data_IF_094664223704
#
_entry.id   IF_094664223704
#
_cell.length_a   1.000
_cell.length_b   1.000
_cell.length_c   1.000
_cell.angle_alpha   90.00
_cell.angle_beta   90.00
_cell.angle_gamma   90.00
#
_symmetry.space_group_name_H-M   'P 1'
#
loop_
_entity.id
_entity.type
_entity.pdbx_description
1 polymer ?
#
# COMPACT_ATOMS: atom_id res chain seq x y z
N UNK A 1 -6.15 -41.25 3.80
CA UNK A 1 -5.78 -41.19 2.24
C UNK A 1 -7.09 -41.02 1.29
N UNK A 2 -7.50 -40.14 1.81
CA UNK A 2 -8.67 -39.62 -0.11
C UNK A 2 -7.76 -39.65 -1.04
N UNK A 3 -8.25 -40.00 -1.90
CA UNK A 3 -7.18 -39.29 -3.32
C UNK A 3 -8.15 -39.18 -4.14
N UNK A 4 -8.42 -37.45 -5.27
CA UNK A 4 -8.97 -37.27 -6.08
C UNK A 4 -8.37 -37.33 -7.37
N UNK A 5 -8.55 -37.84 -8.38
CA UNK A 5 -8.23 -38.02 -9.85
C UNK A 5 -9.30 -37.32 -10.81
N UNK A 6 -8.87 -36.20 -11.34
CA UNK A 6 -9.89 -34.97 -12.12
C UNK A 6 -9.50 -35.46 -13.49
N UNK A 7 -10.11 -36.03 -14.47
CA UNK A 7 -9.74 -36.33 -15.87
C UNK A 7 -11.02 -36.21 -17.07
N UNK A 8 -11.86 -35.14 -16.40
CA UNK A 8 -12.61 -34.51 -17.63
C UNK A 8 -12.05 -33.53 -18.36
N UNK A 9 -12.81 -33.18 -19.48
CA UNK A 9 -12.34 -32.24 -20.90
C UNK A 9 -12.47 -30.85 -20.33
N UNK A 10 -13.23 -30.19 -19.38
CA UNK A 10 -13.15 -29.10 -19.28
C UNK A 10 -14.62 -29.17 -17.41
N UNK A 11 -14.18 -27.82 -17.00
CA UNK A 11 -15.05 -27.73 -15.75
C UNK A 11 -15.79 -25.90 -16.04
N UNK A 12 -16.45 -25.87 -15.75
CA UNK A 12 -17.04 -23.86 -15.60
C UNK A 12 -17.25 -23.56 -14.05
N UNK A 13 -16.74 -22.72 -13.58
CA UNK A 13 -16.63 -22.10 -12.17
C UNK A 13 -17.99 -21.07 -12.80
N UNK A 14 -19.01 -20.42 -11.23
CA UNK A 14 -19.25 -19.47 -11.62
C UNK A 14 -19.06 -18.24 -10.89
N UNK A 15 -19.54 -18.39 -9.84
CA UNK A 15 -19.19 -17.56 -8.52
C UNK A 15 -19.10 -18.26 -7.06
N UNK A 16 -17.97 -17.74 -6.49
CA UNK A 16 -17.37 -18.02 -4.87
C UNK A 16 -17.36 -19.68 -5.44
N UNK A 17 -16.88 -20.72 -6.07
CA UNK A 17 -16.28 -21.74 -6.44
C UNK A 17 -15.36 -22.64 -5.91
N UNK A 18 -15.47 -23.56 -5.71
CA UNK A 18 -14.01 -23.86 -5.55
C UNK A 18 -14.19 -25.66 -6.71
N UNK A 19 -13.17 -25.61 -6.98
CA UNK A 19 -13.25 -26.85 -8.02
C UNK A 19 -13.22 -28.54 -7.31
N UNK A 20 -11.37 -27.96 -6.39
CA UNK A 20 -11.07 -29.34 -5.82
C UNK A 20 -10.86 -28.64 -4.48
N UNK A 21 -11.21 -29.49 -3.41
CA UNK A 21 -10.72 -28.86 -1.88
C UNK A 21 -10.50 -30.09 -1.47
N UNK A 22 -9.91 -29.91 -0.67
CA UNK A 22 -8.92 -31.13 -0.05
C UNK A 22 -8.41 -30.84 1.57
N UNK A 23 -8.57 -31.14 2.20
CA UNK A 23 -8.24 -31.05 3.91
C UNK A 23 -7.49 -32.11 4.19
N UNK A 24 -6.70 -32.99 3.37
CA UNK A 24 -6.29 -34.20 3.89
C UNK A 24 -4.72 -33.92 3.39
N UNK A 25 -3.97 -34.40 4.37
CA UNK A 25 -2.43 -33.86 4.35
C UNK A 25 -1.12 -34.79 4.18
N UNK A 26 -2.01 -36.03 4.18
CA UNK A 26 -0.93 -37.65 3.50
C UNK A 26 -0.97 -37.53 2.59
N UNK A 27 -0.92 -37.10 1.68
CA UNK A 27 -0.34 -37.21 0.41
C UNK A 27 1.31 -36.33 0.35
N UNK A 28 1.92 -36.95 -0.63
CA UNK A 28 3.54 -36.48 -1.18
C UNK A 28 3.50 -36.81 -2.77
N UNK A 29 4.86 -36.15 -2.10
CA UNK A 29 5.47 -35.79 -3.91
C UNK A 29 5.22 -37.14 -4.79
N UNK A 30 5.50 -38.11 -4.19
CA UNK A 30 5.23 -39.55 -4.97
C UNK A 30 4.30 -39.89 -5.08
N UNK A 31 3.35 -39.70 -3.92
CA UNK A 31 1.99 -40.07 -4.09
C UNK A 31 0.89 -38.65 -4.05
N UNK A 32 0.82 -38.04 -4.55
CA UNK A 32 -0.38 -36.81 -5.21
C UNK A 32 -1.89 -37.34 -4.60
N UNK A 33 -2.17 -36.56 -3.46
CA UNK A 33 -3.54 -37.03 -3.29
C UNK A 33 -4.26 -36.36 -4.28
N UNK A 34 -4.35 -35.30 -4.53
CA UNK A 34 -4.80 -34.69 -6.24
C UNK A 34 -4.36 -34.23 -7.04
N UNK A 35 -4.90 -35.17 -8.15
CA UNK A 35 -3.96 -35.13 -9.22
C UNK A 35 -5.24 -34.20 -10.52
N UNK A 36 -5.03 -32.88 -11.11
CA UNK A 36 -6.24 -32.30 -11.76
C UNK A 36 -5.58 -32.40 -13.55
N UNK A 37 -5.94 -33.31 -14.04
CA UNK A 37 -5.99 -33.26 -15.96
C UNK A 37 -6.78 -32.77 -16.18
N UNK A 38 -7.70 -31.84 -15.41
CA UNK A 38 -9.64 -31.67 -16.32
C UNK A 38 -8.76 -29.72 -16.39
N UNK A 39 -9.50 -29.26 -17.55
CA UNK A 39 -9.43 -27.67 -17.58
C UNK A 39 -10.34 -26.87 -17.04
N UNK A 40 -10.00 -25.61 -15.91
CA UNK A 40 -10.85 -25.05 -15.40
C UNK A 40 -10.93 -23.46 -16.10
N UNK A 41 -12.31 -23.52 -16.37
CA UNK A 41 -12.87 -21.88 -16.91
C UNK A 41 -13.55 -21.44 -15.71
N UNK A 42 -13.53 -19.88 -15.13
CA UNK A 42 -14.10 -19.69 -14.61
C UNK A 42 -14.87 -18.53 -15.30
N UNK A 43 -16.06 -17.70 -15.12
CA UNK A 43 -16.81 -16.88 -15.61
C UNK A 43 -17.42 -15.84 -14.86
N UNK A 44 -17.37 -15.81 -13.09
CA UNK A 44 -17.37 -14.73 -12.28
C UNK A 44 -16.05 -14.70 -11.44
N UNK A 45 -16.65 -14.29 -10.29
CA UNK A 45 -15.71 -13.98 -9.39
C UNK A 45 -15.62 -14.92 -8.13
N UNK A 46 -14.38 -14.53 -7.26
CA UNK A 46 -13.86 -15.19 -5.87
C UNK A 46 -13.77 -17.03 -6.34
N UNK A 47 -13.19 -17.50 -7.40
CA UNK A 47 -12.96 -18.76 -7.39
C UNK A 47 -11.81 -19.46 -6.95
N UNK A 48 -12.12 -20.39 -6.56
CA UNK A 48 -10.64 -21.05 -6.47
C UNK A 48 -10.54 -22.55 -7.32
N UNK A 49 -9.40 -22.68 -7.94
CA UNK A 49 -8.92 -24.24 -8.97
C UNK A 49 -9.22 -24.94 -7.84
N UNK A 50 -7.71 -25.29 -7.25
CA UNK A 50 -7.67 -26.47 -5.83
C UNK A 50 -7.26 -25.30 -4.67
N UNK A 51 -7.82 -26.20 -4.06
CA UNK A 51 -7.19 -25.75 -2.50
C UNK A 51 -7.08 -27.11 -1.81
N UNK A 52 -5.88 -26.96 -1.09
CA UNK A 52 -4.85 -28.78 -0.71
C UNK A 52 -4.13 -28.05 0.60
N UNK A 53 -4.54 -29.16 1.75
CA UNK A 53 -3.58 -28.98 2.64
C UNK A 53 -3.02 -30.42 2.38
N UNK A 54 -2.82 -31.00 1.28
CA UNK A 54 -1.87 -32.61 1.02
C UNK A 54 -0.85 -31.90 -0.21
N UNK A 55 -0.05 -32.45 -0.50
CA UNK A 55 0.20 -32.39 -2.03
C UNK A 55 -0.74 -32.78 -2.78
N UNK A 56 -0.78 -31.66 -3.72
CA UNK A 56 -1.35 -31.54 -5.53
C UNK A 56 -0.49 -31.05 -6.38
N UNK A 57 -1.18 -31.47 -7.44
CA UNK A 57 -0.60 -31.66 -8.74
C UNK A 57 -1.47 -31.16 -9.71
N UNK A 58 -1.61 -30.00 -10.41
CA UNK A 58 -2.15 -29.29 -11.61
C UNK A 58 -1.18 -29.96 -13.07
N UNK A 59 -2.10 -30.49 -13.87
CA UNK A 59 -1.36 -30.54 -15.41
C UNK A 59 -2.69 -29.72 -16.23
N UNK A 60 -3.84 -29.64 -16.26
CA UNK A 60 -4.69 -28.59 -16.16
C UNK A 60 -4.48 -27.39 -16.65
N UNK A 61 -5.17 -26.76 -17.62
CA UNK A 61 -5.24 -25.52 -18.01
C UNK A 61 -6.37 -24.84 -16.93
N UNK A 62 -5.82 -23.55 -16.49
CA UNK A 62 -6.93 -22.61 -15.61
C UNK A 62 -7.20 -21.29 -16.65
N UNK A 63 -8.27 -20.97 -17.08
CA UNK A 63 -8.75 -19.95 -17.23
C UNK A 63 -9.33 -18.67 -16.68
N UNK A 64 -8.64 -18.18 -16.08
CA UNK A 64 -9.98 -17.45 -14.73
C UNK A 64 -9.62 -15.90 -14.85
N UNK A 65 -9.65 -15.24 -15.90
CA UNK A 65 -9.35 -14.16 -16.57
C UNK A 65 -10.92 -13.19 -16.59
N UNK A 66 -11.73 -13.72 -16.38
CA UNK A 66 -13.19 -13.54 -16.08
C UNK A 66 -12.90 -12.92 -14.63
N UNK A 67 -13.83 -11.83 -14.25
CA UNK A 67 -14.14 -11.71 -13.10
C UNK A 67 -12.67 -10.73 -12.29
N UNK A 68 -12.86 -10.93 -10.76
CA UNK A 68 -12.06 -10.38 -9.93
C UNK A 68 -11.63 -11.15 -9.05
N UNK A 69 -10.83 -11.86 -8.02
CA UNK A 69 -10.61 -12.28 -6.94
C UNK A 69 -10.64 -14.02 -7.34
N UNK A 70 -10.30 -14.72 -8.80
CA UNK A 70 -10.23 -15.86 -8.51
C UNK A 70 -8.53 -16.13 -8.45
N UNK A 71 -8.34 -17.25 -7.75
CA UNK A 71 -7.03 -17.54 -7.35
C UNK A 71 -7.20 -19.38 -8.00
N UNK A 72 -5.96 -19.50 -8.77
CA UNK A 72 -5.72 -20.54 -9.40
C UNK A 72 -5.51 -21.86 -8.51
N UNK A 73 -4.58 -21.92 -8.19
CA UNK A 73 -4.31 -22.82 -6.78
C UNK A 73 -4.41 -21.94 -4.88
N UNK A 74 -4.33 -22.91 -4.08
CA UNK A 74 -3.80 -22.29 -3.08
C UNK A 74 -3.58 -23.37 -2.09
N UNK A 75 -2.53 -23.51 -1.59
CA UNK A 75 -1.81 -24.40 -0.30
C UNK A 75 -2.08 -23.72 0.78
N UNK A 76 -2.74 -24.71 1.85
CA UNK A 76 -2.78 -24.13 3.09
C UNK A 76 -2.12 -25.39 3.92
N UNK A 77 -1.79 -25.43 4.76
CA UNK A 77 -1.95 -26.19 6.52
C UNK A 77 -0.62 -26.90 6.41
N UNK A 78 0.65 -26.44 5.62
CA UNK A 78 2.12 -27.10 5.16
C UNK A 78 1.69 -27.73 3.91
N UNK A 79 0.79 -27.77 3.04
CA UNK A 79 0.36 -28.56 2.16
C UNK A 79 1.51 -28.20 0.86
N UNK A 80 1.17 -29.06 -0.11
CA UNK A 80 2.43 -28.08 -1.45
C UNK A 80 1.48 -28.72 -3.03
N UNK A 81 1.17 -27.27 -3.84
CA UNK A 81 0.44 -26.85 -4.67
C UNK A 81 1.67 -27.37 -6.04
N UNK A 82 1.61 -28.39 -6.89
CA UNK A 82 2.41 -28.18 -7.96
C UNK A 82 1.73 -27.73 -9.23
N UNK A 83 2.14 -26.35 -10.24
CA UNK A 83 1.55 -26.14 -11.35
C UNK A 83 2.14 -26.86 -12.24
N UNK A 84 2.68 -28.48 -12.54
CA UNK A 84 3.35 -29.07 -13.53
C UNK A 84 3.65 -28.52 -14.87
N UNK A 85 2.47 -28.60 -15.39
CA UNK A 85 2.11 -28.51 -17.00
C UNK A 85 1.35 -27.39 -17.29
N UNK A 86 0.34 -27.05 -16.72
CA UNK A 86 -1.14 -26.17 -16.54
C UNK A 86 -0.31 -25.09 -16.98
N UNK A 87 -1.27 -24.42 -17.74
CA UNK A 87 -1.12 -22.58 -18.10
C UNK A 87 -2.46 -22.08 -17.16
N UNK A 88 -1.88 -21.43 -16.24
CA UNK A 88 -2.86 -20.90 -15.68
C UNK A 88 -2.94 -19.20 -16.04
N UNK A 89 -3.94 -19.03 -16.16
CA UNK A 89 -4.33 -17.41 -16.56
C UNK A 89 -5.01 -16.73 -15.60
N UNK A 90 -4.95 -15.59 -14.88
CA UNK A 90 -5.52 -15.23 -13.88
C UNK A 90 -6.38 -13.52 -14.15
N UNK A 91 -6.97 -13.09 -13.97
CA UNK A 91 -8.05 -11.79 -13.54
C UNK A 91 -7.62 -11.14 -13.12
N UNK A 92 -8.11 -9.64 -12.85
CA UNK A 92 -7.86 -8.84 -11.84
C UNK A 92 -8.27 -9.00 -10.18
N UNK A 93 -7.56 -7.78 -9.08
CA UNK A 93 -8.17 -7.84 -8.21
C UNK A 93 -8.69 -6.12 -8.05
N UNK A 94 -9.70 -6.01 -6.99
CA UNK A 94 -10.12 -5.02 -6.07
C UNK A 94 -9.56 -4.86 -4.80
N UNK A 95 -8.22 -4.46 -4.62
CA UNK A 95 -7.54 -4.46 -3.41
C UNK A 95 -8.26 -3.59 -2.30
N UNK A 96 -9.48 -2.98 -2.63
CA UNK A 96 -10.29 -2.18 -1.98
C UNK A 96 -11.48 -2.99 -1.22
N UNK A 97 -11.93 -4.16 -2.24
CA UNK A 97 -12.84 -5.13 -1.64
C UNK A 97 -12.21 -6.46 -1.36
N UNK A 98 -11.18 -6.64 -0.51
CA UNK A 98 -10.31 -7.78 -0.53
C UNK A 98 -10.22 -8.82 -1.93
N UNK A 99 -10.56 -8.47 -2.60
CA UNK A 99 -10.98 -9.41 -4.25
C UNK A 99 -9.10 -9.30 -4.67
N UNK A 100 -8.42 -10.30 -4.58
CA UNK A 100 -7.15 -10.87 -5.29
C UNK A 100 -7.09 -11.74 -6.38
N UNK A 101 -7.04 -11.73 -7.57
CA UNK A 101 -6.82 -12.28 -8.44
C UNK A 101 -5.43 -12.73 -8.26
N UNK A 102 -5.01 -13.80 -7.96
CA UNK A 102 -4.11 -14.79 -8.14
C UNK A 102 -3.95 -16.35 -8.86
N UNK A 103 -2.46 -15.55 -8.94
CA UNK A 103 -2.13 -17.32 -9.97
C UNK A 103 -2.08 -18.71 -9.23
N UNK A 104 -1.22 -18.74 -8.07
CA UNK A 104 -0.77 -19.29 -7.24
C UNK A 104 -0.74 -19.19 -5.84
N UNK A 105 -1.38 -19.17 -4.63
CA UNK A 105 -1.18 -18.26 -3.56
C UNK A 105 -0.69 -19.70 -2.12
N UNK A 106 0.12 -19.56 -1.57
CA UNK A 106 0.83 -20.26 -0.31
C UNK A 106 0.30 -19.28 1.08
N UNK A 107 -0.46 -20.28 2.53
CA UNK A 107 -0.19 -19.58 3.95
C UNK A 107 -0.72 -18.43 3.78
N UNK A 108 -0.97 -17.89 4.96
CA UNK A 108 -1.81 -17.24 5.82
C UNK A 108 -1.59 -16.47 6.67
N UNK A 109 -1.13 -15.19 7.06
CA UNK A 109 -1.16 -14.51 8.68
C UNK A 109 -2.06 -13.30 8.60
N UNK A 110 -2.33 -12.90 9.83
CA UNK A 110 -3.89 -11.92 10.14
C UNK A 110 -2.88 -10.51 9.49
N UNK A 111 -4.07 -10.10 8.61
CA UNK A 111 -3.85 -8.66 8.36
C UNK A 111 -4.22 -7.11 9.72
N UNK A 112 -4.04 -6.51 9.14
CA UNK A 112 -4.50 -5.28 9.97
C UNK A 112 -5.93 -5.42 10.21
N UNK A 113 -6.74 -5.56 9.41
CA UNK A 113 -8.43 -5.85 9.53
C UNK A 113 -8.48 -7.10 10.90
N UNK A 114 -7.37 -8.25 10.56
CA UNK A 114 -8.02 -9.30 11.63
C UNK A 114 -7.49 -8.77 13.05
N UNK A 115 -6.14 -8.21 12.91
CA UNK A 115 -5.52 -7.57 14.26
C UNK A 115 -6.68 -6.62 15.38
N UNK A 116 -7.63 -6.38 14.13
CA UNK A 116 -8.67 -5.77 15.01
C UNK A 116 -9.99 -6.45 15.45
N UNK A 117 -9.95 -7.50 14.95
CA UNK A 117 -10.67 -8.39 15.75
C UNK A 117 -10.30 -9.37 16.82
N UNK A 118 -11.10 -9.51 17.82
CA UNK A 118 -10.87 -10.72 19.25
C UNK A 118 -10.17 -11.67 18.62
N UNK A 119 -9.67 -12.51 19.47
CA UNK A 119 -8.55 -13.55 18.87
C UNK A 119 -9.81 -14.79 18.13
N UNK A 120 -11.02 -15.04 19.02
CA UNK A 120 -11.39 -16.19 18.83
C UNK A 120 -12.16 -15.90 17.31
N UNK A 121 -12.02 -14.58 17.01
CA UNK A 121 -12.80 -14.53 15.69
C UNK A 121 -11.57 -14.02 14.50
N UNK A 122 -10.68 -14.72 14.86
CA UNK A 122 -9.37 -14.62 13.47
C UNK A 122 -9.55 -15.63 13.22
N UNK A 123 -9.43 -15.93 11.36
CA UNK A 123 -8.93 -17.09 10.83
C UNK A 123 -7.77 -17.71 11.21
N UNK A 124 -7.94 -18.91 11.01
CA UNK A 124 -6.13 -19.87 11.15
C UNK A 124 -5.57 -19.09 10.59
N UNK A 125 -3.79 -19.01 10.94
CA UNK A 125 -2.59 -18.74 10.14
C UNK A 125 -2.42 -19.93 10.02
N UNK A 126 -1.99 -19.67 8.85
CA UNK A 126 -1.49 -21.12 8.12
C UNK A 126 -0.19 -21.14 6.75
N UNK A 127 0.70 -22.03 6.81
CA UNK A 127 1.83 -22.25 5.72
C UNK A 127 1.16 -22.60 4.30
N UNK A 128 2.17 -22.81 3.31
CA UNK A 128 2.05 -23.60 2.32
C UNK A 128 2.77 -23.66 1.63
N UNK A 129 3.15 -24.32 0.20
CA UNK A 129 4.37 -24.58 -0.55
C UNK A 129 3.62 -24.77 -2.18
N UNK A 130 3.94 -23.68 -2.90
CA UNK A 130 3.60 -23.52 -4.11
C UNK A 130 4.78 -23.79 -5.51
N UNK A 131 4.75 -24.35 -5.82
CA UNK A 131 5.84 -24.78 -7.33
C UNK A 131 5.05 -24.60 -8.41
N UNK A 132 5.38 -23.26 -9.53
CA UNK A 132 5.22 -23.43 -10.39
C UNK A 132 6.44 -23.99 -11.70
N UNK A 133 5.77 -24.97 -12.53
CA UNK A 133 6.92 -25.26 -13.82
C UNK A 133 6.20 -24.97 -15.23
N UNK A 134 4.70 -24.80 -15.05
CA UNK A 134 4.66 -24.27 -15.89
C UNK A 134 4.34 -22.58 -16.53
N UNK A 135 2.87 -22.39 -17.03
CA UNK A 135 2.89 -20.91 -17.30
C UNK A 135 2.03 -19.76 -16.50
N UNK A 136 2.18 -19.05 -16.04
CA UNK A 136 1.65 -17.89 -15.26
C UNK A 136 1.26 -16.82 -15.79
N UNK A 137 -0.04 -16.58 -16.62
CA UNK A 137 -0.63 -15.54 -17.38
C UNK A 137 -1.11 -14.33 -16.43
N UNK A 138 -0.53 -13.42 -15.90
CA UNK A 138 -1.45 -12.44 -15.35
C UNK A 138 -2.20 -10.88 -15.77
N UNK A 139 -3.27 -11.18 -16.39
CA UNK A 139 -3.99 -10.72 -17.08
C UNK A 139 -4.82 -9.57 -16.27
N UNK A 140 -4.92 -9.33 -15.25
CA UNK A 140 -6.44 -8.18 -14.30
C UNK A 140 -5.12 -7.56 -13.83
N UNK A 141 -5.59 -6.28 -14.21
CA UNK A 141 -4.82 -5.08 -13.37
C UNK A 141 -4.96 -5.82 -11.53
N UNK A 142 -3.78 -4.87 -10.93
CA UNK A 142 -3.26 -5.55 -9.48
C UNK A 142 -3.30 -6.80 -9.32
N UNK A 143 -3.09 -7.81 -10.18
CA UNK A 143 -2.82 -9.18 -9.81
C UNK A 143 -1.78 -9.49 -9.33
N UNK A 144 -1.59 -10.82 -9.12
CA UNK A 144 -0.72 -11.49 -8.58
C UNK A 144 -0.43 -12.73 -9.45
N UNK A 145 0.62 -12.89 -10.22
CA UNK A 145 1.82 -14.25 -10.26
C UNK A 145 0.96 -15.79 -9.16
N UNK A 146 2.39 -15.25 -8.22
CA UNK A 146 2.48 -16.06 -7.19
C UNK A 146 2.72 -15.25 -5.83
N UNK A 147 1.93 -16.14 -4.77
CA UNK A 147 1.69 -15.02 -3.44
C UNK A 147 1.86 -16.15 -2.23
N UNK A 148 3.04 -16.08 -1.38
CA UNK A 148 3.43 -16.73 -0.24
C UNK A 148 3.37 -15.76 1.01
N UNK A 149 2.90 -16.29 2.22
CA UNK A 149 2.59 -15.49 3.36
C UNK A 149 2.98 -16.82 4.83
N UNK A 150 3.88 -16.16 5.38
CA UNK A 150 4.31 -16.41 6.56
C UNK A 150 5.43 -17.73 7.06
N UNK A 151 5.78 -17.46 8.17
CA UNK A 151 7.10 -18.10 8.42
C UNK A 151 6.94 -19.97 8.69
N UNK A 152 7.71 -20.48 6.83
CA UNK A 152 7.76 -21.57 6.76
C UNK A 152 6.57 -21.66 5.43
N UNK A 153 6.00 -21.17 4.96
CA UNK A 153 5.62 -20.68 3.36
C UNK A 153 6.88 -20.48 2.07
N UNK A 154 6.50 -21.34 1.05
CA UNK A 154 7.85 -21.48 0.18
C UNK A 154 6.96 -21.22 -1.12
N UNK A 155 7.47 -20.80 -1.95
CA UNK A 155 7.76 -20.11 -3.58
C UNK A 155 8.46 -20.20 -4.34
N UNK A 156 8.20 -21.09 -5.44
CA UNK A 156 8.92 -21.61 -6.57
C UNK A 156 8.56 -21.25 -7.89
N UNK A 157 9.40 -20.84 -8.12
CA UNK A 157 9.20 -20.66 -9.83
C UNK A 157 10.19 -21.27 -10.34
N UNK A 158 9.66 -22.15 -11.61
CA UNK A 158 10.99 -22.97 -12.16
C UNK A 158 10.26 -22.61 -13.81
N UNK A 159 8.93 -22.20 -13.91
CA UNK A 159 8.40 -21.80 -15.30
C UNK A 159 8.12 -20.40 -15.51
N UNK A 160 7.13 -19.67 -16.18
CA UNK A 160 7.32 -18.46 -16.70
C UNK A 160 5.73 -17.86 -15.72
N UNK A 161 5.96 -16.71 -15.26
CA UNK A 161 5.42 -15.47 -14.62
C UNK A 161 4.89 -14.30 -16.30
N UNK A 162 4.22 -14.26 -16.70
CA UNK A 162 4.15 -13.25 -17.80
C UNK A 162 3.07 -11.76 -17.01
N UNK A 163 3.55 -10.89 -17.00
CA UNK A 163 2.99 -10.08 -16.62
C UNK A 163 2.09 -9.16 -17.31
N UNK A 164 0.70 -9.29 -17.93
CA UNK A 164 0.23 -8.84 -19.29
C UNK A 164 -0.75 -7.92 -18.93
N UNK A 165 -1.27 -6.94 -17.46
CA UNK A 165 -1.64 -6.03 -17.08
C UNK A 165 -0.98 -4.43 -16.57
N UNK A 166 -1.12 -3.80 -16.39
CA UNK A 166 -0.52 -2.70 -15.24
C UNK A 166 -0.99 -3.05 -13.86
N UNK A 167 0.03 -2.64 -13.07
CA UNK A 167 -0.10 -2.66 -11.97
C UNK A 167 0.10 -4.49 -10.98
N UNK A 168 0.68 -5.28 -11.90
CA UNK A 168 0.76 -6.51 -11.92
C UNK A 168 1.93 -7.00 -11.26
N UNK A 169 2.02 -8.01 -10.13
CA UNK A 169 3.06 -8.52 -9.69
C UNK A 169 3.29 -9.90 -9.96
N UNK A 170 4.97 -10.15 -10.12
CA UNK A 170 5.63 -11.46 -10.09
C UNK A 170 5.13 -12.05 -9.20
N UNK A 171 6.04 -11.93 -7.98
CA UNK A 171 6.22 -12.69 -7.40
C UNK A 171 6.22 -11.74 -5.59
N UNK A 172 5.03 -12.08 -4.99
CA UNK A 172 4.66 -10.99 -3.99
C UNK A 172 5.02 -12.38 -2.53
N UNK A 173 5.57 -11.79 -1.73
CA UNK A 173 6.24 -12.30 -0.44
C UNK A 173 5.99 -11.58 1.25
N UNK A 174 5.35 -11.93 1.91
CA UNK A 174 5.25 -11.19 3.22
C UNK A 174 5.47 -12.01 4.39
N UNK A 175 5.71 -11.62 5.56
CA UNK A 175 5.45 -12.09 6.81
C UNK A 175 6.87 -13.77 7.05
N UNK A 176 8.01 -13.11 6.62
CA UNK A 176 9.00 -14.59 6.49
C UNK A 176 8.72 -15.46 5.88
N UNK A 177 7.99 -15.37 4.76
CA UNK A 177 7.69 -16.11 3.71
C UNK A 177 8.86 -16.16 3.15
N UNK A 178 9.86 -17.49 2.21
CA UNK A 178 10.98 -17.81 1.49
C UNK A 178 10.62 -18.47 0.32
N UNK A 179 11.18 -17.33 -1.03
CA UNK A 179 10.87 -17.80 -2.15
C UNK A 179 11.89 -17.86 -3.25
N UNK A 180 12.03 -18.35 -3.89
CA UNK A 180 13.22 -18.68 -5.18
C UNK A 180 12.49 -18.89 -6.53
N UNK A 181 12.99 -18.09 -7.51
CA UNK A 181 13.14 -17.68 -8.55
C UNK A 181 14.44 -18.88 -9.78
N UNK A 182 13.64 -19.82 -10.11
CA UNK A 182 14.62 -20.47 -10.91
C UNK A 182 14.25 -20.17 -12.28
N UNK A 183 12.93 -19.57 -12.78
CA UNK A 183 12.62 -19.65 -14.22
C UNK A 183 12.26 -17.97 -14.80
N UNK A 184 11.23 -17.65 -15.35
CA UNK A 184 11.43 -16.28 -15.81
C UNK A 184 10.13 -15.49 -15.43
N UNK A 185 10.51 -14.11 -15.00
CA UNK A 185 9.32 -13.31 -14.85
C UNK A 185 9.42 -12.26 -15.30
N UNK A 186 8.58 -11.95 -16.84
CA UNK A 186 8.57 -10.79 -17.65
C UNK A 186 7.51 -10.44 -17.71
N UNK A 187 7.03 -9.41 -19.11
CA UNK A 187 5.91 -8.47 -19.05
C UNK A 187 5.68 -8.37 -20.61
N UNK A 188 4.28 -7.85 -21.21
CA UNK A 188 4.06 -7.89 -22.53
C UNK A 188 4.47 -6.58 -22.53
N UNK A 189 4.30 -6.13 -24.09
CA UNK A 189 5.22 -4.30 -24.40
C UNK A 189 3.51 -4.06 -24.17
N UNK A 190 3.62 -2.56 -23.91
CA UNK A 190 2.42 -1.79 -23.39
C UNK A 190 1.95 -2.09 -21.64
N UNK A 191 2.61 -2.87 -21.25
CA UNK A 191 2.28 -2.73 -19.53
C UNK A 191 2.87 -1.82 -18.88
N UNK A 192 2.30 -1.52 -17.80
CA UNK A 192 2.88 0.04 -17.07
C UNK A 192 2.64 -0.46 -15.42
N UNK A 193 3.86 0.43 -14.85
CA UNK A 193 3.97 0.04 -13.42
C UNK A 193 4.03 -1.45 -12.90
N UNK A 194 4.71 -2.99 -13.57
CA UNK A 194 4.47 -3.98 -13.51
C UNK A 194 6.06 -3.75 -11.88
N UNK A 195 5.48 -5.02 -10.89
CA UNK A 195 6.27 -5.27 -10.25
C UNK A 195 6.69 -6.53 -10.72
N UNK A 196 8.13 -6.85 -10.77
CA UNK A 196 8.59 -7.98 -10.67
C UNK A 196 8.60 -8.70 -9.34
N UNK A 197 9.13 -8.55 -8.43
CA UNK A 197 9.16 -9.14 -6.94
C UNK A 197 8.69 -8.17 -5.60
N UNK A 198 7.92 -8.43 -4.87
CA UNK A 198 7.67 -7.68 -3.31
C UNK A 198 7.79 -8.40 -2.39
N UNK A 199 8.75 -7.68 -1.48
CA UNK A 199 8.94 -8.89 -0.33
C UNK A 199 8.96 -7.37 0.61
N UNK A 200 8.19 -8.09 1.72
CA UNK A 200 7.73 -7.23 2.80
C UNK A 200 7.74 -8.42 3.89
N UNK A 201 7.65 -7.27 5.43
CA UNK A 201 8.01 -7.84 6.41
C UNK A 201 9.10 -9.27 7.07
N UNK A 202 9.88 -8.75 6.49
CA UNK A 202 11.12 -10.30 6.79
C UNK A 202 11.14 -11.03 6.13
N UNK A 203 10.31 -11.19 4.72
CA UNK A 203 9.81 -11.95 3.52
C UNK A 203 11.30 -12.33 2.78
N UNK A 204 12.14 -13.06 1.70
CA UNK A 204 12.84 -13.24 1.41
C UNK A 204 12.49 -14.22 0.17
N UNK A 205 13.29 -12.99 -0.97
CA UNK A 205 13.49 -13.95 -2.26
C UNK A 205 14.69 -14.04 -2.93
N UNK A 206 15.13 -15.13 -3.45
CA UNK A 206 16.05 -15.45 -4.01
C UNK A 206 16.01 -15.56 -5.80
N UNK A 207 16.59 -14.36 -6.16
CA UNK A 207 16.50 -14.79 -7.61
C UNK A 207 18.00 -15.78 -8.30
N UNK A 208 17.69 -16.88 -8.29
CA UNK A 208 18.68 -18.07 -8.27
C UNK A 208 19.44 -17.56 -9.85
N UNK A 209 20.93 -18.37 -9.64
CA UNK A 209 21.71 -18.34 -11.13
C UNK A 209 20.98 -18.28 -12.72
N UNK A 210 20.03 -19.35 -12.58
CA UNK A 210 19.27 -19.92 -13.53
C UNK A 210 17.72 -19.06 -13.63
N UNK A 211 17.65 -17.87 -12.81
CA UNK A 211 16.35 -16.99 -12.81
C UNK A 211 16.64 -15.82 -13.50
N UNK A 212 15.70 -15.57 -14.13
CA UNK A 212 15.40 -14.18 -15.19
C UNK A 212 14.44 -13.36 -14.46
N UNK A 213 15.11 -12.46 -14.38
CA UNK A 213 13.59 -10.91 -14.03
C UNK A 213 14.20 -10.46 -15.26
N UNK A 214 13.43 -9.80 -15.88
CA UNK A 214 13.09 -8.86 -17.00
C UNK A 214 12.02 -8.08 -17.80
N UNK A 215 12.37 -7.27 -17.28
CA UNK A 215 11.42 -5.79 -17.39
C UNK A 215 11.07 -4.91 -18.18
N UNK A 216 10.47 -4.65 -19.15
CA UNK A 216 10.75 -3.30 -20.01
C UNK A 216 9.30 -2.67 -20.12
N UNK A 217 8.52 -2.37 -19.30
CA UNK A 217 7.16 -1.86 -19.24
C UNK A 217 7.36 -0.55 -18.48
N UNK A 218 7.04 0.12 -18.89
CA UNK A 218 6.76 2.06 -18.04
C UNK A 218 6.61 1.78 -17.17
N UNK A 219 7.33 2.63 -16.24
CA UNK A 219 7.78 2.71 -14.93
C UNK A 219 7.84 0.87 -13.99
N UNK A 220 8.30 0.05 -14.80
CA UNK A 220 8.27 -1.11 -14.28
C UNK A 220 9.33 -0.95 -12.76
N UNK A 221 9.08 -1.73 -11.58
CA UNK A 221 9.86 -1.78 -10.46
C UNK A 221 10.41 -3.19 -10.20
N UNK A 222 11.89 -3.71 -10.48
CA UNK A 222 12.02 -4.72 -10.62
C UNK A 222 11.58 -5.32 -8.86
N UNK A 223 12.46 -4.66 -8.37
CA UNK A 223 11.87 -5.15 -6.32
C UNK A 223 11.97 -4.57 -5.60
N UNK A 224 10.56 -4.71 -4.71
CA UNK A 224 10.06 -3.54 -3.83
C UNK A 224 10.55 -4.52 -2.40
N UNK A 225 10.88 -3.85 -1.79
CA UNK A 225 11.10 -4.42 -0.21
C UNK A 225 11.06 -3.06 0.87
N UNK A 226 9.88 -3.78 1.38
CA UNK A 226 9.26 -3.16 2.17
C UNK A 226 8.98 -3.66 3.83
N UNK A 227 8.48 -2.99 4.62
CA UNK A 227 8.13 -3.27 6.14
C UNK A 227 7.12 -2.54 6.91
N UNK A 228 6.47 -3.01 7.92
CA UNK A 228 5.13 -2.33 8.46
C UNK A 228 6.24 -2.13 9.36
N UNK A 229 5.71 -1.45 10.41
CA UNK A 229 6.05 -0.84 12.11
C UNK A 229 6.48 -1.73 12.51
N UNK A 230 7.98 -2.16 13.62
CA UNK A 230 7.70 -2.99 14.20
C UNK A 230 8.64 -4.24 13.27
N UNK A 231 8.48 -4.55 12.20
CA UNK A 231 9.01 -5.53 11.44
C UNK A 231 10.51 -5.48 10.79
N UNK A 232 10.78 -6.59 10.04
CA UNK A 232 11.92 -6.86 9.38
C UNK A 232 11.94 -6.15 7.97
N UNK A 233 12.97 -5.37 7.44
CA UNK A 233 12.49 -5.43 6.11
C UNK A 233 12.87 -6.44 5.19
N UNK A 234 12.20 -6.75 4.17
CA UNK A 234 12.08 -7.71 3.21
C UNK A 234 13.67 -7.72 2.01
N UNK A 235 14.01 -8.86 2.50
CA UNK A 235 15.66 -9.04 1.79
C UNK A 235 15.22 -9.64 -0.06
N UNK A 236 16.15 -9.45 -0.97
CA UNK A 236 16.12 -9.85 -1.83
C UNK A 236 17.42 -9.96 -2.41
N UNK A 237 17.64 -11.29 -2.83
CA UNK A 237 19.05 -11.43 -3.76
C UNK A 237 19.10 -11.90 -4.40
N UNK A 238 20.21 -11.27 -5.98
CA UNK A 238 19.99 -11.90 -7.08
C UNK A 238 21.41 -12.39 -7.37
N UNK A 239 20.91 -13.78 -7.67
CA UNK A 239 22.57 -14.53 -8.40
C UNK A 239 22.53 -14.69 -9.55
N UNK A 240 21.06 -14.48 -10.44
CA UNK A 240 20.83 -15.18 -12.22
C UNK A 240 20.30 -13.41 -12.54
N UNK A 241 19.53 -13.55 -13.90
CA UNK A 241 20.05 -12.19 -14.51
C UNK A 241 18.86 -11.22 -14.22
N UNK A 242 19.29 -10.06 -14.30
CA UNK A 242 18.29 -9.12 -13.78
C UNK A 242 17.98 -7.73 -14.39
N UNK A 243 17.27 -7.36 -15.31
CA UNK A 243 17.10 -6.84 -15.88
C UNK A 243 15.93 -5.75 -16.03
N UNK A 244 15.89 -4.39 -15.61
CA UNK A 244 15.15 -4.12 -15.71
C UNK A 244 15.36 -2.30 -16.84
N UNK A 245 14.45 -2.74 -18.17
CA UNK A 245 15.22 -1.95 -18.86
C UNK A 245 14.01 -1.02 -19.82
N UNK A 246 12.35 -0.93 -18.80
CA UNK A 246 11.45 0.00 -19.37
C UNK A 246 12.11 1.44 -19.07
N UNK A 247 11.20 2.49 -19.71
CA UNK A 247 11.17 3.70 -19.60
C UNK A 247 10.30 4.26 -17.89
N UNK A 248 11.60 4.83 -17.54
CA UNK A 248 11.06 5.53 -15.75
C UNK A 248 11.29 4.29 -14.85
N UNK A 249 11.99 3.03 -15.21
CA UNK A 249 11.70 1.75 -14.31
C UNK A 249 12.85 2.01 -13.87
N UNK A 250 12.55 1.20 -12.22
CA UNK A 250 13.26 1.52 -11.12
C UNK A 250 13.73 -0.25 -11.00
N UNK A 251 15.21 -0.38 -10.48
CA UNK A 251 15.43 -1.50 -10.26
C UNK A 251 15.16 -2.26 -8.86
N UNK A 252 15.16 -1.32 -7.54
CA UNK A 252 14.94 -1.51 -6.53
C UNK A 252 14.23 -0.29 -5.59
N UNK A 253 13.23 -0.23 -5.21
CA UNK A 253 12.33 0.52 -4.03
C UNK A 253 12.45 0.47 -2.78
N UNK A 254 12.77 0.80 -1.72
CA UNK A 254 12.63 0.73 -0.41
C UNK A 254 11.54 1.96 0.07
N UNK A 255 10.66 1.77 -0.24
CA UNK A 255 9.88 2.66 0.53
C UNK A 255 10.10 3.00 1.83
N UNK A 256 10.45 4.13 2.18
CA UNK A 256 9.87 4.68 3.36
C UNK A 256 8.23 4.70 3.76
N UNK A 257 8.48 3.55 4.56
CA UNK A 257 6.55 2.71 4.66
C UNK A 257 6.28 4.09 5.33
N UNK A 258 4.89 3.81 5.46
CA UNK A 258 3.73 5.00 6.45
C UNK A 258 5.15 5.51 7.98
N UNK A 259 5.12 6.81 7.14
CA UNK A 259 5.91 7.61 8.13
C UNK A 259 5.04 8.06 9.11
N UNK A 260 5.36 7.93 10.51
CA UNK A 260 4.53 8.67 11.09
C UNK A 260 4.92 10.58 10.89
N UNK A 261 3.44 11.18 10.76
CA UNK A 261 3.55 12.69 10.23
C UNK A 261 4.00 14.19 11.47
N UNK A 262 4.20 13.21 12.29
CA UNK A 262 4.27 13.91 13.97
C UNK A 262 4.80 15.39 13.64
N UNK A 263 4.29 16.18 14.15
CA UNK A 263 4.95 17.32 13.86
C UNK A 263 4.89 18.11 15.86
N UNK A 264 6.07 18.38 16.19
CA UNK A 264 6.10 19.27 17.54
C UNK A 264 6.62 20.31 17.74
N UNK A 265 6.51 21.31 18.30
CA UNK A 265 7.33 22.42 18.67
C UNK A 265 7.47 22.86 20.22
N UNK A 266 8.22 23.25 21.02
CA UNK A 266 8.30 23.64 22.27
C UNK A 266 8.85 22.56 23.26
N UNK A 267 8.59 22.90 24.43
CA UNK A 267 9.24 22.24 25.66
C UNK A 267 8.59 22.24 27.09
N UNK A 268 8.16 20.89 27.56
CA UNK A 268 7.40 21.07 28.44
C UNK A 268 5.74 21.59 28.46
N UNK A 269 5.76 22.65 29.62
CA UNK A 269 4.07 22.83 29.43
C UNK A 269 3.70 23.74 28.45
N UNK A 270 4.86 23.95 27.85
CA UNK A 270 4.71 24.97 25.79
C UNK A 270 4.98 24.16 25.06
N UNK A 271 4.77 22.46 25.14
CA UNK A 271 4.97 21.75 24.25
C UNK A 271 3.56 21.44 23.49
N UNK A 272 3.28 21.97 22.02
CA UNK A 272 2.50 21.37 20.96
C UNK A 272 3.17 20.40 20.08
N UNK A 273 2.13 19.24 20.25
CA UNK A 273 1.85 18.36 18.47
C UNK A 273 0.54 18.55 18.23
N UNK A 274 1.06 17.97 16.54
CA UNK A 274 -0.23 17.29 15.91
C UNK A 274 0.53 15.65 15.66
N UNK A 275 0.43 14.47 16.48
CA UNK A 275 0.98 13.48 16.25
C UNK A 275 -0.16 12.46 15.06
N UNK A 276 0.56 12.16 13.94
CA UNK A 276 -0.59 11.62 12.97
C UNK A 276 0.32 10.14 12.79
N UNK A 277 -0.13 8.92 13.97
CA UNK A 277 0.57 7.65 13.22
C UNK A 277 0.88 6.97 11.95
N UNK A 278 1.88 6.48 11.89
CA UNK A 278 1.98 5.82 10.86
C UNK A 278 0.75 4.78 10.44
N UNK A 279 0.09 5.28 9.06
CA UNK A 279 -1.08 4.76 8.52
C UNK A 279 -2.18 5.39 9.24
N UNK A 280 -2.26 5.78 10.12
CA UNK A 280 -3.14 6.80 10.74
C UNK A 280 -4.67 7.53 9.72
N UNK A 281 -5.63 7.70 9.86
CA UNK A 281 -6.06 8.11 9.01
C UNK A 281 -6.76 9.80 10.00
N UNK A 282 -6.56 9.53 11.16
CA UNK A 282 -7.03 10.82 11.96
C UNK A 282 -5.63 11.19 13.00
N UNK A 283 -5.54 12.59 13.19
CA UNK A 283 -4.15 12.93 13.86
C UNK A 283 -5.22 13.61 15.08
N UNK A 284 -4.15 13.04 16.39
CA UNK A 284 -4.68 13.66 17.29
C UNK A 284 -3.29 15.13 17.85
N UNK A 285 -4.18 15.99 18.61
CA UNK A 285 -3.37 17.14 19.18
C UNK A 285 -3.21 17.26 20.49
N UNK A 286 -1.95 17.57 20.89
CA UNK A 286 -1.24 17.51 21.75
C UNK A 286 -0.81 18.59 22.38
N UNK A 287 -1.36 19.63 23.68
CA UNK A 287 -1.27 20.69 24.13
C UNK A 287 -0.54 20.60 25.88
N UNK A 288 0.89 20.71 25.97
CA UNK A 288 1.28 19.92 27.85
C UNK A 288 1.23 18.39 27.46
N UNK A 289 1.64 17.53 26.71
CA UNK A 289 1.11 16.10 26.85
C UNK A 289 -0.50 15.85 26.75
N UNK A 290 -1.47 16.63 26.97
CA UNK A 290 -2.94 16.51 27.19
C UNK A 290 -3.38 16.84 25.67
N UNK A 291 -4.30 15.56 25.46
CA UNK A 291 -5.00 15.48 23.53
C UNK A 291 -6.20 16.22 24.36
N UNK A 292 -6.29 17.24 23.15
CA UNK A 292 -7.05 18.47 22.86
C UNK A 292 -8.34 17.56 21.39
N UNK A 293 -9.33 18.26 21.53
CA UNK A 293 -10.37 18.37 20.30
C UNK A 293 -10.57 19.35 19.42
N UNK A 294 -10.30 19.04 18.14
CA UNK A 294 -10.09 20.45 17.38
C UNK A 294 -11.53 20.37 16.95
N UNK A 295 -11.77 21.70 17.00
CA UNK A 295 -13.40 22.46 16.55
C UNK A 295 -13.07 22.05 14.78
N UNK A 296 -14.36 21.88 14.19
CA UNK A 296 -14.30 21.56 12.55
C UNK A 296 -15.14 22.39 12.16
N UNK A 297 -14.25 23.52 11.25
CA UNK A 297 -14.46 24.68 10.78
C UNK A 297 -14.82 24.22 9.02
N UNK A 298 -16.36 24.26 8.78
CA UNK A 298 -16.95 23.73 8.09
C UNK A 298 -17.77 25.37 7.30
N UNK A 299 -16.82 25.21 5.82
CA UNK A 299 -16.96 26.44 5.41
C UNK A 299 -18.37 26.92 4.11
N UNK A 300 -19.06 27.81 3.71
CA UNK A 300 -19.82 27.78 2.50
C UNK A 300 -19.26 28.84 1.34
N UNK A 301 -19.21 27.85 0.03
CA UNK A 301 -18.40 28.31 -1.16
C UNK A 301 -18.93 29.79 -1.42
N UNK A 302 -18.00 30.94 -1.67
CA UNK A 302 -18.90 32.02 -2.50
C UNK A 302 -18.04 32.72 -3.17
N UNK A 303 -16.17 32.55 -2.84
CA UNK A 303 -15.27 33.11 -4.59
C UNK A 303 -14.06 32.40 -4.61
N UNK A 304 -13.46 32.39 -5.82
CA UNK A 304 -11.80 31.66 -5.55
C UNK A 304 -10.92 32.99 -6.00
N UNK A 305 -9.42 32.79 -5.38
CA UNK A 305 -8.38 33.85 -5.89
C UNK A 305 -7.48 33.01 -6.18
N UNK A 306 -6.21 33.69 -7.26
CA UNK A 306 -4.82 32.92 -7.17
C UNK A 306 -3.93 32.76 -6.62
N UNK A 307 -3.38 31.56 -6.80
CA UNK A 307 -2.49 31.46 -5.58
C UNK A 307 -0.91 31.47 -5.80
N UNK A 308 -0.68 32.72 -4.42
CA UNK A 308 1.22 33.09 -4.67
C UNK A 308 2.17 31.88 -4.21
N UNK A 309 3.30 32.39 -4.97
CA UNK A 309 4.98 31.03 -5.55
C UNK A 309 5.83 31.78 -5.06
N UNK A 310 6.68 30.78 -4.06
CA UNK A 310 8.11 30.76 -4.43
C UNK A 310 8.30 29.25 -4.87
N UNK A 311 9.47 28.20 -5.25
CA UNK A 311 9.45 27.30 -5.42
C UNK A 311 8.11 26.28 -5.25
N UNK A 312 7.63 25.62 -6.49
CA UNK A 312 6.49 25.37 -6.72
C UNK A 312 5.09 24.72 -5.60
N UNK A 313 4.60 25.62 -4.95
CA UNK A 313 3.94 25.58 -3.97
C UNK A 313 2.37 26.02 -3.69
N UNK A 314 1.72 25.24 -3.61
CA UNK A 314 0.39 25.94 -3.72
C UNK A 314 -0.27 26.26 -2.42
N UNK A 315 -0.99 27.46 -1.88
CA UNK A 315 -1.52 28.12 -0.54
C UNK A 315 -2.68 27.72 -1.19
N UNK A 316 -3.12 26.76 -0.05
CA UNK A 316 -4.62 26.47 0.80
C UNK A 316 -5.38 27.55 1.71
N UNK A 317 -5.79 28.78 1.02
CA UNK A 317 -7.02 29.53 1.90
C UNK A 317 -7.98 28.71 2.60
N UNK A 318 -7.79 29.17 4.24
CA UNK A 318 -8.97 28.61 4.77
C UNK A 318 -10.13 28.95 5.52
N UNK A 319 -10.50 30.10 4.71
CA UNK A 319 -11.31 31.64 5.31
C UNK A 319 -12.43 30.99 4.87
N UNK A 320 -13.30 29.89 3.93
CA UNK A 320 -14.00 29.67 3.69
C UNK A 320 -14.96 30.68 2.69
N UNK A 321 -14.40 31.79 2.52
CA UNK A 321 -15.25 32.89 1.82
C UNK A 321 -14.20 33.31 -0.06
N UNK A 322 -12.97 32.58 0.48
CA UNK A 322 -12.15 33.28 -0.46
C UNK A 322 -11.02 31.53 -0.80
N UNK A 323 -11.29 31.04 -1.72
CA UNK A 323 -10.69 30.11 -1.94
C UNK A 323 -9.55 29.70 -3.19
N UNK A 324 -8.33 29.74 -2.58
CA UNK A 324 -6.91 29.44 -4.12
C UNK A 324 -7.37 28.05 -4.96
N UNK A 325 -7.21 27.96 -6.17
CA UNK A 325 -6.99 27.01 -7.13
C UNK A 325 -5.75 26.56 -7.04
N UNK A 326 -5.85 25.14 -7.17
CA UNK A 326 -4.75 24.45 -7.39
C UNK A 326 -4.10 24.55 -8.68
N UNK A 327 -2.91 24.43 -8.66
CA UNK A 327 -2.03 25.21 -10.21
C UNK A 327 -2.19 23.96 -11.17
N UNK A 328 -2.85 24.17 -12.62
CA UNK A 328 -2.84 23.08 -13.52
C UNK A 328 -1.87 23.09 -14.17
N UNK A 329 -1.62 21.91 -14.63
CA UNK A 329 -0.52 21.78 -15.83
C UNK A 329 0.44 20.83 -15.22
N UNK A 330 0.54 20.58 -14.29
CA UNK A 330 1.69 20.34 -13.35
C UNK A 330 1.88 18.50 -13.70
N UNK A 331 1.30 18.29 -14.38
CA UNK A 331 1.33 16.67 -14.80
C UNK A 331 2.37 16.63 -16.48
N UNK A 332 2.35 17.81 -17.03
CA UNK A 332 3.58 18.25 -18.14
C UNK A 332 4.79 18.54 -17.38
N UNK A 333 5.26 18.53 -16.12
CA UNK A 333 6.29 18.71 -15.61
C UNK A 333 6.52 17.48 -15.26
N UNK A 334 7.50 16.08 -15.60
CA UNK A 334 7.59 14.98 -15.36
C UNK A 334 8.63 15.11 -14.44
N UNK A 335 9.30 15.91 -14.61
CA UNK A 335 10.89 16.04 -13.39
C UNK A 335 10.65 16.71 -11.91
N UNK A 336 8.97 16.96 -11.91
CA UNK A 336 8.75 17.77 -10.62
C UNK A 336 8.14 16.68 -9.49
N UNK A 337 9.16 16.59 -8.75
CA UNK A 337 8.75 15.08 -7.86
C UNK A 337 8.39 15.68 -6.47
N UNK A 338 8.86 17.13 -5.78
CA UNK A 338 8.20 17.66 -5.04
C UNK A 338 7.68 18.90 -4.99
N UNK A 339 6.40 19.05 -4.32
CA UNK A 339 5.94 20.07 -4.30
C UNK A 339 5.45 20.87 -2.58
N UNK A 340 4.58 21.57 -2.84
CA UNK A 340 4.56 22.44 -0.94
C UNK A 340 3.26 22.58 -1.36
N UNK A 341 2.51 22.56 -0.12
CA UNK A 341 1.18 22.76 0.29
C UNK A 341 1.20 23.65 1.66
N UNK A 342 0.82 24.81 1.30
CA UNK A 342 0.74 25.68 2.43
C UNK A 342 -0.48 26.14 2.45
N UNK A 343 -0.62 25.53 4.49
CA UNK A 343 -1.87 25.66 4.28
C UNK A 343 -2.37 26.94 5.41
N UNK A 344 -3.03 28.24 5.03
CA UNK A 344 -3.34 29.19 5.64
C UNK A 344 -3.78 28.92 6.54
N UNK A 345 -4.20 30.75 7.73
CA UNK A 345 -4.99 30.38 8.88
C UNK A 345 -5.75 31.21 8.99
N UNK A 346 -6.50 30.93 8.23
CA UNK A 346 -8.08 32.30 7.98
C UNK A 346 -9.34 31.68 8.89
N UNK A 347 -9.16 30.48 8.61
CA UNK A 347 -9.89 29.74 9.58
C UNK A 347 -10.36 29.63 10.84
N UNK A 348 -8.79 30.87 11.40
CA UNK A 348 -9.16 31.15 12.55
C UNK A 348 -9.94 32.82 12.93
N UNK A 349 -10.45 33.08 11.58
CA UNK A 349 -11.17 33.97 11.75
C UNK A 349 -12.77 34.11 12.01
N UNK A 350 -13.00 32.84 11.76
CA UNK A 350 -14.27 32.09 12.09
C UNK A 350 -14.50 31.58 12.94
N UNK A 351 -13.46 31.11 13.75
CA UNK A 351 -13.35 30.64 15.37
C UNK A 351 -12.11 30.98 16.41
N UNK A 352 -12.80 31.26 17.46
CA UNK A 352 -11.87 31.11 18.62
C UNK A 352 -11.22 29.88 19.31
N UNK A 353 -11.06 29.04 18.66
CA UNK A 353 -10.77 27.63 18.73
C UNK A 353 -9.19 27.94 18.28
N UNK A 354 -8.56 27.65 19.53
CA UNK A 354 -6.93 27.27 19.38
C UNK A 354 -6.87 25.71 18.65
N UNK A 355 -7.38 24.84 18.32
CA UNK A 355 -7.29 23.52 17.90
C UNK A 355 -8.03 23.42 16.31
N UNK A 356 -8.07 23.33 15.43
CA UNK A 356 -9.11 23.59 14.24
C UNK A 356 -8.67 22.09 13.37
N UNK A 357 -9.53 21.80 13.16
CA UNK A 357 -9.49 20.26 11.66
C UNK A 357 -10.54 21.39 10.13
N UNK A 358 -9.90 21.07 9.60
CA UNK A 358 -10.30 21.89 8.01
C UNK A 358 -11.55 20.87 7.65
N UNK A 359 -12.32 21.53 7.11
CA UNK A 359 -13.47 20.81 6.12
C UNK A 359 -13.27 20.55 4.95
N UNK A 360 -13.40 19.50 4.68
CA UNK A 360 -13.29 18.75 3.60
C UNK A 360 -13.69 19.43 2.13
N UNK A 361 -14.39 20.03 2.60
CA UNK A 361 -14.82 21.00 1.05
C UNK A 361 -13.72 21.77 0.59
N UNK A 362 -12.91 22.05 1.67
CA UNK A 362 -11.79 23.04 1.14
C UNK A 362 -10.63 22.34 0.58
N UNK A 363 -10.43 20.92 0.87
CA UNK A 363 -9.65 19.98 0.64
C UNK A 363 -9.69 19.38 -0.79
N UNK A 364 -10.77 18.89 -0.83
CA UNK A 364 -11.11 18.26 -2.25
C UNK A 364 -10.95 19.36 -3.66
N UNK A 365 -10.81 20.49 -3.98
CA UNK A 365 -9.86 20.26 -5.30
C UNK A 365 -8.39 20.12 -5.14
N UNK A 366 -7.68 20.36 -3.76
CA UNK A 366 -6.11 20.02 -3.68
C UNK A 366 -5.82 18.22 -4.09
N UNK A 367 -7.14 17.31 -3.45
CA UNK A 367 -6.78 15.70 -3.75
C UNK A 367 -7.17 15.88 -4.87
N UNK A 368 -7.79 16.41 -5.93
CA UNK A 368 -7.68 15.79 -7.08
C UNK A 368 -6.69 16.23 -7.56
N UNK A 369 -6.21 17.37 -7.37
CA UNK A 369 -4.59 17.84 -7.98
C UNK A 369 -3.80 16.75 -7.58
N UNK A 370 -3.65 16.21 -6.49
CA UNK A 370 -2.77 15.13 -5.72
C UNK A 370 -2.94 14.02 -6.90
N UNK A 371 -4.12 14.00 -6.77
CA UNK A 371 -4.41 12.35 -7.97
C UNK A 371 -4.46 12.21 -9.24
N UNK A 372 -4.32 13.45 -9.76
CA UNK A 372 -3.92 13.82 -11.15
C UNK A 372 -2.12 14.26 -11.07
N UNK A 373 -1.57 14.22 -10.81
CA UNK A 373 0.06 14.25 -10.47
C UNK A 373 0.90 13.54 -9.60
N UNK A 374 0.46 12.22 -9.88
CA UNK A 374 1.04 10.93 -9.83
C UNK A 374 2.79 11.19 -9.93
N UNK A 375 3.22 11.44 -10.32
CA UNK A 375 4.33 11.86 -10.67
C UNK A 375 5.33 12.77 -9.36
N UNK A 376 4.72 13.86 -8.73
CA UNK A 376 4.74 14.39 -7.21
C UNK A 376 5.01 13.05 -5.96
N UNK A 377 5.98 12.93 -5.26
CA UNK A 377 6.07 11.93 -4.77
C UNK A 377 6.03 12.50 -3.19
N UNK A 378 6.20 13.73 -3.36
CA UNK A 378 6.13 14.46 -1.72
C UNK A 378 5.48 16.03 -2.08
N UNK A 379 4.38 15.75 -1.03
CA UNK A 379 4.13 17.11 -0.55
C UNK A 379 4.29 17.63 0.48
N UNK A 380 5.26 18.55 0.58
CA UNK A 380 5.42 19.11 1.90
C UNK A 380 4.16 19.96 2.74
N UNK A 381 3.95 19.83 3.75
CA UNK A 381 3.10 20.69 4.40
C UNK A 381 3.52 21.59 5.12
N UNK A 382 2.88 22.97 5.01
CA UNK A 382 3.46 24.07 6.26
C UNK A 382 2.59 25.04 6.58
N UNK A 383 2.60 25.79 7.71
CA UNK A 383 1.07 26.68 7.99
C UNK A 383 2.00 27.58 7.23
N UNK A 384 0.79 28.43 6.67
CA UNK A 384 1.12 30.29 5.79
C UNK A 384 1.25 31.19 6.69
N UNK A 385 1.38 30.60 8.51
CA UNK A 385 1.74 31.43 9.81
C UNK A 385 2.91 31.32 10.39
N UNK A 386 3.86 32.17 11.03
CA UNK A 386 4.53 31.76 12.34
C UNK A 386 3.84 31.60 12.96
N UNK A 387 2.53 31.89 13.77
CA UNK A 387 1.73 31.77 15.02
C UNK A 387 0.94 29.90 14.81
N UNK A 388 1.11 29.56 13.89
CA UNK A 388 0.23 28.28 13.74
C UNK A 388 0.77 27.39 12.84
N UNK A 389 0.89 25.76 13.81
CA UNK A 389 1.29 24.75 13.01
C UNK A 389 0.78 23.87 12.11
N UNK A 390 0.31 23.47 11.24
CA UNK A 390 -0.48 22.54 10.12
C UNK A 390 0.31 21.29 10.19
N UNK A 391 -0.76 20.50 9.67
CA UNK A 391 -0.53 19.08 9.71
C UNK A 391 -1.63 18.30 8.64
N UNK A 392 -1.24 17.02 8.35
CA UNK A 392 -2.18 16.64 7.65
C UNK A 392 -1.98 14.60 7.96
N UNK A 393 -3.11 14.04 8.15
CA UNK A 393 -3.00 12.94 7.81
C UNK A 393 -3.71 12.40 6.37
N UNK A 394 -2.79 11.73 5.76
CA UNK A 394 -2.74 10.81 4.44
C UNK A 394 -3.72 9.95 3.81
N UNK A 395 -4.28 9.63 3.25
CA UNK A 395 -5.15 8.68 2.71
C UNK A 395 -3.36 7.63 2.15
N UNK A 396 -3.78 6.23 2.60
CA UNK A 396 -2.50 5.42 2.65
C UNK A 396 -2.45 4.95 1.01
N UNK A 397 -3.76 4.85 0.76
CA UNK A 397 -3.56 3.86 -0.80
C UNK A 397 -3.34 4.73 -1.70
N UNK A 398 -3.37 6.31 -1.98
CA UNK A 398 -3.38 7.34 -3.36
C UNK A 398 -2.64 8.22 -2.64
N UNK A 399 -2.19 8.84 -1.51
CA UNK A 399 -1.75 10.00 -0.79
C UNK A 399 -2.60 11.33 -0.96
N UNK A 400 -3.42 10.91 -0.72
CA UNK A 400 -4.57 12.59 -0.68
C UNK A 400 -4.76 13.15 0.59
N UNK A 401 -4.98 14.21 1.01
CA UNK A 401 -5.30 14.70 2.48
C UNK A 401 -6.20 14.20 2.87
N UNK A 402 -6.46 13.79 3.61
CA UNK A 402 -7.83 12.39 4.76
C UNK A 402 -8.43 13.62 5.70
N UNK A 403 -7.52 14.44 6.04
CA UNK A 403 -7.73 15.01 7.27
C UNK A 403 -6.51 16.38 7.11
N UNK A 404 -6.75 17.61 7.62
CA UNK A 404 -6.11 18.73 8.08
C UNK A 404 -6.26 19.05 9.00
N UNK A 405 -4.91 19.51 9.71
CA UNK A 405 -5.38 20.22 11.27
C UNK A 405 -4.50 21.67 11.50
N UNK A 406 -5.01 22.71 11.80
CA UNK A 406 -4.05 24.07 12.30
C UNK A 406 -4.57 23.42 14.07
N UNK A 407 -2.94 24.27 14.57
CA UNK A 407 -2.38 24.43 16.00
C UNK A 407 -2.14 25.42 16.22
N UNK A 408 -2.63 26.63 17.01
CA UNK A 408 -2.21 27.83 17.68
C UNK A 408 -0.66 27.53 18.29
N UNK A 409 0.30 27.71 18.21
CA UNK A 409 1.45 27.82 18.96
C UNK A 409 1.71 28.74 19.60
N UNK A 410 1.97 28.23 21.10
CA UNK A 410 1.32 29.00 22.63
C UNK A 410 2.39 29.85 22.40
N UNK A 411 2.27 31.15 22.94
CA UNK A 411 2.99 32.98 22.61
C UNK A 411 4.27 32.72 23.24
N UNK A 412 4.41 32.19 24.43
CA UNK A 412 5.58 31.37 25.18
C UNK A 412 6.53 30.77 24.52
N UNK A 413 6.63 29.81 23.23
CA UNK A 413 7.68 29.57 22.34
C UNK A 413 8.61 31.05 21.93
N UNK A 414 7.53 31.78 21.33
CA UNK A 414 8.48 32.82 20.74
C UNK A 414 9.44 33.80 22.14
N UNK A 415 9.24 33.20 23.47
CA UNK A 415 10.00 34.02 24.07
C UNK A 415 11.32 33.92 24.14
N UNK A 416 12.32 34.58 24.11
CA UNK A 416 13.72 34.54 23.94
C UNK A 416 14.19 33.87 25.27
N UNK A 417 15.37 33.48 24.80
CA UNK A 417 16.12 32.50 26.40
C UNK A 417 17.27 33.30 26.69
N UNK A 418 16.97 34.88 26.39
CA UNK A 418 17.77 36.13 26.87
C UNK A 418 17.45 37.28 27.30
N UNK A 419 17.47 38.12 27.94
CA UNK A 419 17.23 39.58 28.05
C UNK A 419 17.64 40.36 27.04
N UNK A 420 16.14 41.23 26.27
CA UNK A 420 16.78 41.61 25.16
C UNK A 420 15.16 42.67 24.56
N UNK A 421 14.63 43.48 25.04
CA UNK A 421 15.41 44.58 25.52
C UNK A 421 14.47 44.13 27.27
N UNK A 422 13.78 43.15 27.62
CA UNK A 422 13.24 43.47 28.88
C UNK A 422 13.61 41.80 29.97
N UNK A 423 13.57 42.05 30.71
CA UNK A 423 13.82 40.16 31.04
C UNK A 423 13.42 39.25 30.73
N UNK A 424 14.13 37.94 30.60
CA UNK A 424 13.23 36.72 29.87
C UNK A 424 12.06 36.06 30.45
N UNK A 425 12.01 36.64 31.82
CA UNK A 425 10.54 36.30 32.55
C UNK A 425 9.40 37.38 32.56
N UNK A 426 9.97 38.41 32.74
CA UNK A 426 8.62 38.82 32.28
C UNK A 426 7.84 39.34 30.77
N UNK A 427 8.89 38.81 29.52
CA UNK A 427 8.26 38.61 28.15
C UNK A 427 7.89 36.89 28.25
N UNK A 428 8.20 35.89 29.15
CA UNK A 428 7.42 34.92 29.23
C UNK A 428 6.47 35.42 29.66
N UNK A 429 6.08 36.01 30.73
CA UNK A 429 4.85 35.85 31.64
C UNK A 429 3.87 37.02 30.57
N UNK A 430 4.39 37.99 29.98
CA UNK A 430 4.15 38.46 28.98
C UNK A 430 3.05 37.78 28.40
N UNK A 431 3.94 37.49 27.58
CA UNK A 431 3.66 36.19 26.13
C UNK A 431 2.41 35.25 26.59
N UNK A 432 2.56 34.76 27.79
CA UNK A 432 1.62 34.30 28.76
C UNK A 432 0.36 34.61 28.84
N UNK A 433 0.57 36.45 29.21
CA UNK A 433 -1.07 36.49 29.90
C UNK A 433 -1.62 37.05 28.30
N UNK A 434 -1.08 36.75 27.39
CA UNK A 434 -1.60 37.33 25.79
C UNK A 434 -2.35 35.85 25.79
N UNK A 435 -1.61 34.94 25.92
CA UNK A 435 -2.25 33.29 25.80
C UNK A 435 -3.34 33.22 26.67
N UNK A 436 -3.87 33.60 27.58
CA UNK A 436 -4.89 33.25 28.85
C UNK A 436 -6.29 34.56 28.04
N UNK A 437 -6.16 35.43 26.98
CA UNK A 437 -7.05 36.25 26.55
C UNK A 437 -7.38 35.99 24.88
#
# INVERSE_FOLDING_TARGET
NNKIYSNISNVTLQNNSVYIYSKDKSGTSANPQVVNNTNITATGKNNYGLYSAGYAVNNGNMNLASGTGNVGVYSVKGGTIENRTGVITVGGSVPGEDEYGIGMAAGYTWTKKDLQKPMSQRPEQTTGNIINRGTINVNGKYSLGMYGSGNGTTVKNYGTINLNADNTTGIYLTDKAVGHNYGTITNTAGAKNVTGVVVKNGARLVNETSGVIRLNATNALGVLRTKDEGESLGVFENYGTFEILGSGAEAEKIPSGPKALNKSLGKGKDKISIDVPAGATEGTIKAAGKIQTPEVVETKKLELEDTKVSTIGMYINTSGTKFTKPITGLNALSHLKKADLIIGNEAAQSTTAKYIQIGKNILKPYNESILNNPQIEKWNIYSGSLTWMANISQNQSNGTIENAYLAKIPYTNWAGNEASPVDKKDTYNFLDGLEQR
#
